data_IF_633236297892
#
_entry.id   IF_633236297892
#
_cell.length_a   1.000
_cell.length_b   1.000
_cell.length_c   1.000
_cell.angle_alpha   90.00
_cell.angle_beta   90.00
_cell.angle_gamma   90.00
#
_symmetry.space_group_name_H-M   'P 1'
#
loop_
_entity.id
_entity.type
_entity.pdbx_description
1 polymer ?
#
# COMPACT_ATOMS: atom_id res chain seq x y z
N UNK A 1 10.93 8.40 14.23
CA UNK A 1 9.64 8.84 13.99
C UNK A 1 10.14 9.44 15.61
N UNK A 2 9.75 10.83 16.35
CA UNK A 2 9.69 10.64 17.49
C UNK A 2 7.76 10.80 17.72
N UNK A 3 7.39 10.14 18.27
CA UNK A 3 6.34 10.10 19.16
C UNK A 3 5.62 11.53 19.17
N UNK A 4 4.70 12.33 18.81
CA UNK A 4 4.56 13.65 19.43
C UNK A 4 3.58 13.24 20.37
N UNK A 5 3.52 13.69 21.70
CA UNK A 5 2.39 13.22 22.33
C UNK A 5 0.74 13.72 22.20
N UNK A 6 0.81 14.78 21.80
CA UNK A 6 -0.53 15.71 21.32
C UNK A 6 -1.21 15.09 20.21
N UNK A 7 -0.37 14.18 18.89
CA UNK A 7 -1.56 14.08 18.06
C UNK A 7 -2.08 12.64 17.81
N UNK A 8 -1.87 11.61 18.93
CA UNK A 8 -2.90 10.83 18.62
C UNK A 8 -3.76 10.34 19.64
N UNK A 9 -4.12 11.90 20.55
CA UNK A 9 -5.39 11.93 21.01
C UNK A 9 -6.62 12.48 20.04
N UNK A 10 -6.20 12.87 19.15
CA UNK A 10 -7.41 12.93 17.89
C UNK A 10 -7.79 11.66 17.42
N UNK A 11 -6.84 11.21 16.60
CA UNK A 11 -7.12 9.86 16.21
C UNK A 11 -7.04 8.89 16.48
N UNK A 12 -6.61 8.37 18.00
CA UNK A 12 -6.30 6.90 18.81
C UNK A 12 -5.43 6.06 18.05
N UNK A 13 -4.11 6.90 17.64
CA UNK A 13 -3.71 5.98 16.40
C UNK A 13 -2.05 6.98 17.03
N UNK A 14 -1.00 5.64 17.07
CA UNK A 14 0.36 6.43 16.93
C UNK A 14 0.91 6.45 15.56
N UNK A 15 2.01 7.00 15.33
CA UNK A 15 2.70 7.28 14.08
C UNK A 15 3.41 6.05 13.82
N UNK A 16 3.76 4.78 14.39
CA UNK A 16 3.92 3.44 14.27
C UNK A 16 2.55 2.69 13.71
N UNK A 17 1.71 2.93 14.36
CA UNK A 17 0.41 1.77 13.85
C UNK A 17 -0.36 2.93 12.51
N UNK A 18 -0.12 3.79 12.45
CA UNK A 18 -0.15 4.61 10.70
C UNK A 18 0.67 3.92 10.05
N UNK A 19 1.51 3.73 9.80
CA UNK A 19 3.06 3.79 9.00
C UNK A 19 2.59 1.95 8.97
N UNK A 20 2.36 0.99 10.08
CA UNK A 20 2.24 -0.36 10.24
C UNK A 20 0.86 -1.14 8.66
N UNK A 21 0.09 0.15 9.35
CA UNK A 21 -1.18 0.14 8.33
C UNK A 21 -0.88 0.79 7.01
N UNK A 22 0.17 1.57 6.43
CA UNK A 22 0.16 2.37 5.58
C UNK A 22 -0.36 1.52 3.79
N UNK A 23 0.49 0.14 4.06
CA UNK A 23 0.22 -0.62 2.77
C UNK A 23 -1.55 -1.17 2.70
N UNK A 24 -2.38 -1.36 3.77
CA UNK A 24 -3.59 -2.00 3.21
C UNK A 24 -4.61 -0.76 3.43
N UNK A 25 -3.96 0.63 3.86
CA UNK A 25 -5.15 1.90 3.53
C UNK A 25 -4.68 2.17 2.50
N UNK A 26 -3.58 2.29 1.55
CA UNK A 26 -3.18 2.72 0.51
C UNK A 26 -3.64 1.35 -0.65
N UNK A 27 -3.79 0.54 -0.63
CA UNK A 27 -4.97 -0.40 -1.43
C UNK A 27 -6.28 -0.72 -1.24
N UNK A 28 -6.82 0.37 -0.02
CA UNK A 28 -8.06 0.26 0.43
C UNK A 28 -8.70 -0.98 0.79
N UNK A 29 -7.84 -2.06 1.60
CA UNK A 29 -7.96 -3.09 2.54
C UNK A 29 -8.67 -3.02 3.98
N UNK A 30 -7.76 -2.33 4.57
CA UNK A 30 -8.62 -1.60 5.95
C UNK A 30 -10.19 -1.58 5.93
N UNK A 31 -10.74 -1.77 7.09
CA UNK A 31 -12.29 -1.05 7.32
C UNK A 31 -12.35 0.25 7.54
N UNK A 32 -13.39 0.63 7.28
CA UNK A 32 -13.98 2.26 6.99
C UNK A 32 -13.26 2.80 8.41
N UNK A 33 -13.56 2.09 9.71
CA UNK A 33 -13.68 2.93 10.76
C UNK A 33 -11.79 3.38 11.09
N UNK A 34 -11.60 2.48 10.25
CA UNK A 34 -10.33 2.52 10.22
C UNK A 34 -9.07 3.31 9.65
N UNK A 35 -9.82 3.45 8.64
CA UNK A 35 -10.04 4.33 7.12
C UNK A 35 -9.62 6.37 7.68
N UNK A 36 -11.20 6.09 8.76
CA UNK A 36 -11.03 7.60 8.86
C UNK A 36 -9.82 7.65 9.93
N UNK A 37 -9.64 7.12 10.97
CA UNK A 37 -8.72 6.99 11.77
C UNK A 37 -7.52 7.43 11.35
N UNK A 38 -6.65 7.05 10.18
CA UNK A 38 -5.59 7.37 9.43
C UNK A 38 -5.86 8.51 9.11
N UNK A 39 -6.67 8.87 8.71
CA UNK A 39 -7.06 9.71 7.57
C UNK A 39 -6.77 11.20 8.42
N UNK A 40 -7.50 11.14 9.74
CA UNK A 40 -7.74 12.33 11.11
C UNK A 40 -6.02 11.99 11.32
N UNK A 41 -5.37 10.76 11.46
CA UNK A 41 -3.72 11.26 11.85
C UNK A 41 -2.79 11.94 11.09
N UNK A 42 -2.81 11.37 9.56
CA UNK A 42 -2.43 12.29 8.37
C UNK A 42 -2.74 13.72 8.42
N UNK A 43 -4.16 13.99 8.63
CA UNK A 43 -4.42 15.82 8.75
C UNK A 43 -3.53 16.54 9.82
N UNK A 44 -3.47 15.43 10.90
CA UNK A 44 -2.91 16.14 11.96
C UNK A 44 -1.52 15.97 12.05
N UNK A 45 -0.28 14.89 11.73
CA UNK A 45 0.71 14.84 11.87
C UNK A 45 1.38 15.14 10.38
N UNK A 46 2.44 15.86 10.71
CA UNK A 46 3.68 16.84 9.72
C UNK A 46 4.16 15.54 8.95
N UNK A 47 4.49 14.77 9.82
CA UNK A 47 5.65 13.48 9.56
C UNK A 47 4.94 12.60 8.49
N UNK A 48 3.49 12.33 9.49
CA UNK A 48 2.81 10.97 7.97
C UNK A 48 2.20 11.88 7.00
N UNK A 49 1.75 12.34 7.15
CA UNK A 49 1.40 13.95 6.07
C UNK A 49 2.91 13.80 5.13
N UNK A 50 4.26 14.09 5.46
CA UNK A 50 5.62 13.91 4.38
C UNK A 50 5.38 12.44 3.98
N UNK A 51 5.05 11.06 4.73
CA UNK A 51 5.54 9.84 5.02
C UNK A 51 4.31 9.20 3.53
N UNK A 52 3.38 9.83 3.83
CA UNK A 52 2.06 9.66 2.68
C UNK A 52 2.12 10.05 1.44
N UNK A 53 2.97 11.43 1.27
CA UNK A 53 3.13 11.82 0.28
C UNK A 53 4.34 11.18 -0.64
N UNK A 54 5.29 10.48 0.42
CA UNK A 54 6.07 10.07 -0.21
C UNK A 54 5.85 8.42 -0.90
N UNK A 55 5.17 7.98 -0.32
CA UNK A 55 4.23 6.58 -0.69
C UNK A 55 3.24 7.18 -1.91
N UNK A 56 2.87 7.86 -2.34
CA UNK A 56 1.77 8.73 -3.12
C UNK A 56 2.93 8.80 -4.61
N UNK A 57 4.30 9.39 -4.13
CA UNK A 57 5.03 9.42 -5.49
C UNK A 57 5.41 7.91 -5.92
N UNK A 58 6.11 7.39 -4.85
CA UNK A 58 6.48 6.01 -5.07
C UNK A 58 5.21 5.50 -6.11
N UNK A 59 4.06 5.32 -5.35
CA UNK A 59 2.73 4.88 -6.38
C UNK A 59 2.92 5.62 -7.89
N UNK A 60 2.96 6.45 -7.98
CA UNK A 60 2.59 7.59 -9.47
C UNK A 60 3.86 6.90 -10.49
N UNK A 61 5.07 6.39 -9.93
CA UNK A 61 6.03 6.66 -11.19
C UNK A 61 6.20 5.26 -11.12
N UNK A 62 5.52 4.04 -10.08
CA UNK A 62 5.35 2.64 -10.28
C UNK A 62 4.39 2.51 -11.73
N UNK A 63 3.41 3.52 -11.71
CA UNK A 63 2.17 3.22 -12.84
C UNK A 63 2.58 3.63 -13.67
N UNK A 64 3.80 4.71 -13.98
CA UNK A 64 4.18 4.98 -15.21
C UNK A 64 5.37 3.80 -16.00
N UNK A 65 5.47 2.85 -15.35
CA UNK A 65 5.68 1.57 -15.92
C UNK A 65 5.52 0.83 -16.97
N UNK A 66 6.29 0.67 -18.19
CA UNK A 66 5.60 -0.04 -19.44
C UNK A 66 5.19 -1.16 -18.76
N UNK A 67 3.97 -1.94 -18.77
CA UNK A 67 3.44 -3.07 -18.57
C UNK A 67 4.48 -4.11 -18.78
N UNK A 68 5.12 -4.68 -18.13
CA UNK A 68 5.56 -5.72 -18.13
C UNK A 68 5.59 -6.68 -18.96
N UNK A 69 5.09 -7.27 -20.27
CA UNK A 69 4.53 -8.16 -21.15
C UNK A 69 5.66 -9.95 -20.75
N UNK A 70 4.95 -10.59 -19.86
CA UNK A 70 6.17 -11.72 -19.94
C UNK A 70 6.71 -12.28 -21.39
N UNK A 71 7.50 -13.17 -21.61
CA UNK A 71 8.41 -12.88 -22.38
C UNK A 71 7.88 -14.39 -23.15
N UNK A 72 7.56 -14.10 -24.69
CA UNK A 72 7.12 -15.48 -25.34
C UNK A 72 7.47 -16.92 -24.77
N UNK A 73 8.72 -17.56 -24.41
CA UNK A 73 8.83 -18.34 -23.87
C UNK A 73 8.30 -18.93 -22.69
N UNK A 74 8.11 -17.72 -21.35
CA UNK A 74 7.83 -17.62 -20.11
C UNK A 74 5.64 -18.09 -20.76
N UNK A 75 5.50 -17.37 -21.71
CA UNK A 75 3.64 -17.95 -22.02
C UNK A 75 3.87 -19.23 -22.30
N UNK A 76 4.72 -19.77 -22.82
CA UNK A 76 4.84 -20.93 -23.64
C UNK A 76 5.02 -22.07 -22.59
N UNK A 77 5.85 -21.75 -21.58
CA UNK A 77 6.21 -22.61 -20.61
C UNK A 77 4.50 -22.85 -19.58
N UNK A 78 4.26 -21.64 -19.09
CA UNK A 78 3.07 -21.10 -19.00
C UNK A 78 1.87 -22.63 -19.50
N UNK A 79 1.80 -22.15 -20.69
CA UNK A 79 0.84 -22.45 -21.61
C UNK A 79 0.79 -24.59 -21.24
N UNK A 80 2.14 -25.24 -21.65
CA UNK A 80 2.45 -26.39 -21.36
C UNK A 80 2.00 -26.89 -20.39
N UNK A 81 2.48 -25.98 -19.08
CA UNK A 81 2.20 -26.65 -17.47
C UNK A 81 0.72 -26.61 -17.29
N UNK A 82 -0.45 -25.82 -17.86
CA UNK A 82 -1.73 -25.75 -17.58
C UNK A 82 -2.05 -26.89 -18.68
N UNK A 83 -1.50 -27.05 -19.84
CA UNK A 83 -1.75 -28.48 -20.42
C UNK A 83 -2.16 -29.60 -20.19
N UNK A 84 -0.49 -29.58 -19.19
CA UNK A 84 -0.22 -31.20 -18.48
C UNK A 84 -0.75 -31.03 -17.14
N UNK A 85 -1.35 -29.82 -16.52
CA UNK A 85 -2.39 -30.13 -15.24
C UNK A 85 -3.57 -30.47 -15.47
N UNK A 86 -4.33 -30.27 -16.42
CA UNK A 86 -5.75 -30.41 -16.86
C UNK A 86 -6.14 -31.80 -17.53
N UNK A 87 -5.37 -32.76 -17.82
CA UNK A 87 -5.04 -33.96 -18.70
C UNK A 87 -4.69 -34.21 -17.26
N UNK A 88 -5.51 -34.26 -16.13
CA UNK A 88 -4.82 -35.00 -15.13
C UNK A 88 -6.42 -35.15 -13.97
#
# INVERSE_FOLDING_TARGET
MKDHPSTWIVSGLTCREVAAGASDYLEGRVPIPTDLRIALHVASCAGCRAYFTHLALVRKVLTQLPPMYPSPIDRLRLRRRFAAHSAQ
#
